data_IF_587837892080
#
_entry.id   IF_587837892080
#
_cell.length_a   1.000
_cell.length_b   1.000
_cell.length_c   1.000
_cell.angle_alpha   90.00
_cell.angle_beta   90.00
_cell.angle_gamma   90.00
#
_symmetry.space_group_name_H-M   'P 1'
#
loop_
_entity.id
_entity.type
_entity.pdbx_description
1 polymer ?
#
# COMPACT_ATOMS: atom_id res chain seq x y z
N UNK A 1 13.43 -5.31 10.23
CA UNK A 1 14.10 -3.58 10.91
C UNK A 1 15.33 -3.58 10.43
N UNK A 2 16.29 -3.99 10.19
CA UNK A 2 17.37 -3.63 9.32
C UNK A 2 17.46 -2.58 7.93
N UNK A 3 16.64 -3.26 7.44
CA UNK A 3 16.20 -2.30 6.09
C UNK A 3 15.58 -0.95 6.48
N UNK A 4 14.61 -0.66 7.06
CA UNK A 4 14.58 0.74 7.95
C UNK A 4 15.50 1.09 8.37
N UNK A 5 16.39 0.44 9.40
CA UNK A 5 17.50 1.37 9.83
C UNK A 5 18.16 2.22 9.17
N UNK A 6 18.87 0.80 8.04
CA UNK A 6 19.53 1.60 7.10
C UNK A 6 19.36 2.35 6.51
N UNK A 7 17.96 2.62 5.64
CA UNK A 7 17.15 3.65 5.09
C UNK A 7 17.04 4.78 6.06
N UNK A 8 16.80 4.96 7.09
CA UNK A 8 16.86 6.14 8.21
C UNK A 8 17.90 6.29 8.28
N UNK A 9 19.25 6.08 8.56
CA UNK A 9 20.36 6.29 8.41
C UNK A 9 20.86 7.26 7.34
N UNK A 10 21.01 6.34 6.20
CA UNK A 10 21.52 6.60 4.80
C UNK A 10 20.31 8.23 4.50
N UNK A 11 19.19 8.75 5.49
CA UNK A 11 18.36 10.07 5.00
C UNK A 11 18.41 10.76 6.10
N UNK A 12 19.35 10.42 7.13
CA UNK A 12 19.42 11.62 8.46
C UNK A 12 18.20 11.48 9.07
N UNK A 13 17.15 10.55 8.63
CA UNK A 13 16.17 10.32 9.21
C UNK A 13 15.90 9.44 10.82
N UNK A 14 14.77 9.58 11.27
CA UNK A 14 14.20 8.44 12.14
C UNK A 14 13.86 7.33 11.62
N UNK A 15 14.09 5.97 11.99
CA UNK A 15 13.16 4.62 11.29
C UNK A 15 11.65 5.24 11.38
N UNK A 16 10.85 6.05 12.43
CA UNK A 16 9.47 6.14 11.80
C UNK A 16 9.67 6.93 10.60
N UNK A 17 10.24 8.11 11.01
CA UNK A 17 10.07 9.17 9.74
C UNK A 17 10.80 8.81 8.33
N UNK A 18 10.84 7.48 8.32
CA UNK A 18 11.31 7.07 7.11
C UNK A 18 10.28 6.44 6.49
N UNK A 19 9.13 5.05 7.25
CA UNK A 19 8.70 4.67 7.07
C UNK A 19 7.21 5.64 6.90
N UNK A 20 6.70 6.72 7.62
CA UNK A 20 6.14 7.95 6.85
C UNK A 20 6.48 8.34 5.41
N UNK A 21 7.17 8.29 5.61
CA UNK A 21 7.52 9.11 3.51
C UNK A 21 7.52 7.87 2.92
N UNK A 22 8.15 6.37 3.17
CA UNK A 22 7.56 5.51 2.49
C UNK A 22 6.55 5.07 2.16
N UNK A 23 5.70 5.80 2.87
CA UNK A 23 4.03 5.10 3.12
C UNK A 23 3.37 6.44 2.14
N UNK A 24 3.80 7.58 2.54
CA UNK A 24 3.35 8.41 1.56
C UNK A 24 4.00 8.83 0.40
N UNK A 25 4.66 8.31 -0.43
CA UNK A 25 5.19 8.17 -1.60
C UNK A 25 4.10 7.03 -2.18
N UNK A 26 4.27 5.78 -1.53
CA UNK A 26 3.33 4.51 -1.66
C UNK A 26 1.81 4.68 -2.14
N UNK A 27 1.30 5.72 -1.36
CA UNK A 27 0.12 6.16 -1.34
C UNK A 27 -0.08 6.89 -2.80
N UNK A 28 0.56 8.02 -3.16
CA UNK A 28 0.52 8.97 -4.13
C UNK A 28 0.31 7.45 -5.47
N UNK A 29 1.46 6.80 -5.53
CA UNK A 29 2.02 5.91 -6.86
C UNK A 29 0.92 4.63 -6.65
N UNK A 30 0.26 3.90 -5.96
CA UNK A 30 -0.83 3.79 -5.78
C UNK A 30 -1.94 4.27 -5.94
N UNK A 31 -2.52 5.34 -5.98
CA UNK A 31 -3.49 6.23 -5.93
C UNK A 31 -3.84 6.82 -7.64
N UNK A 32 -2.25 6.72 -8.54
CA UNK A 32 -2.19 7.33 -9.76
C UNK A 32 -2.63 6.13 -10.54
N UNK A 33 -2.05 4.70 -9.77
CA UNK A 33 -2.24 3.19 -10.65
C UNK A 33 -3.84 2.95 -10.30
N UNK A 34 -4.65 2.84 -9.22
CA UNK A 34 -6.07 2.71 -9.14
C UNK A 34 -6.51 3.24 -7.65
N UNK A 35 -7.14 4.49 -7.66
CA UNK A 35 -7.19 5.46 -6.91
C UNK A 35 -8.23 4.60 -6.05
N UNK A 36 -9.51 3.85 -6.51
CA UNK A 36 -10.31 3.37 -6.54
C UNK A 36 -10.35 2.07 -4.81
N UNK A 37 -9.16 0.47 -5.73
CA UNK A 37 -8.39 0.14 -5.13
C UNK A 37 -7.36 0.80 -3.75
N UNK A 38 -6.66 1.73 -4.38
CA UNK A 38 -5.89 2.21 -3.16
C UNK A 38 -6.90 3.05 -1.98
N UNK A 39 -7.89 3.51 -2.22
CA UNK A 39 -8.49 3.96 -1.08
C UNK A 39 -9.49 2.57 -0.41
N UNK A 40 -9.65 1.42 -0.56
CA UNK A 40 -10.49 0.50 -0.52
C UNK A 40 -9.29 0.14 0.44
N UNK A 41 -7.68 -0.48 0.11
CA UNK A 41 -6.70 -1.39 0.84
C UNK A 41 -5.74 -0.30 1.86
N UNK A 42 -6.24 1.37 1.72
CA UNK A 42 -5.48 1.66 3.15
C UNK A 42 -6.82 2.08 4.43
N UNK A 43 -7.77 1.53 3.87
CA UNK A 43 -9.63 1.58 4.82
C UNK A 43 -8.90 0.32 5.53
N UNK A 44 -8.69 -0.92 4.70
CA UNK A 44 -8.26 -2.29 4.80
C UNK A 44 -8.00 -2.51 5.94
N UNK A 45 -6.51 -1.47 5.51
CA UNK A 45 -5.17 -1.42 6.69
C UNK A 45 -5.82 -0.97 7.80
N UNK A 46 -6.31 0.22 7.78
CA UNK A 46 -6.85 0.97 9.22
C UNK A 46 -7.40 -0.11 9.93
N UNK A 47 -8.24 -0.47 9.44
CA UNK A 47 -9.67 -1.28 10.44
C UNK A 47 -8.65 -2.38 10.88
N UNK A 48 -7.42 -3.51 10.25
CA UNK A 48 -7.05 -4.71 10.29
C UNK A 48 -5.83 -3.95 11.98
N UNK A 49 -5.46 -2.64 11.39
CA UNK A 49 -4.71 -2.41 12.81
C UNK A 49 -5.36 -1.58 13.48
N UNK A 50 -6.31 -1.15 13.57
CA UNK A 50 -7.02 -0.51 14.93
C UNK A 50 -7.16 -1.30 15.86
N UNK A 51 -7.03 -1.03 17.00
CA UNK A 51 -7.10 -2.02 18.29
C UNK A 51 -8.30 -2.26 18.97
N UNK A 52 -9.09 -1.18 18.24
CA UNK A 52 -10.70 -1.27 19.17
C UNK A 52 -11.67 -2.30 17.76
N UNK A 53 -11.22 -2.68 16.52
CA UNK A 53 -12.02 -3.61 15.36
C UNK A 53 -11.75 -4.92 16.26
N UNK A 54 -12.86 -5.40 15.85
CA UNK A 54 -13.37 -6.88 16.40
C UNK A 54 -12.87 -8.01 15.38
N UNK A 55 -12.88 -9.47 15.69
CA UNK A 55 -12.33 -10.31 14.97
C UNK A 55 -12.71 -10.41 13.32
N UNK A 56 -14.71 -10.25 13.39
CA UNK A 56 -15.29 -10.08 12.51
C UNK A 56 -14.99 -8.75 11.49
N UNK A 57 -14.62 -7.96 11.79
CA UNK A 57 -14.55 -6.80 10.69
C UNK A 57 -13.18 -7.36 10.63
N UNK A 58 -12.09 -7.69 11.85
CA UNK A 58 -10.50 -7.86 11.04
C UNK A 58 -10.69 -9.04 9.46
N UNK A 59 -11.35 -10.06 10.00
CA UNK A 59 -11.91 -11.20 8.67
C UNK A 59 -12.40 -10.40 8.08
N UNK A 60 -12.43 -9.79 7.43
CA UNK A 60 -13.54 -8.65 6.82
C UNK A 60 -12.75 -7.60 5.87
N UNK A 61 -11.83 -6.88 6.45
CA UNK A 61 -10.61 -6.17 6.20
C UNK A 61 -9.91 -6.89 5.45
N UNK A 62 -9.39 -8.15 5.74
CA UNK A 62 -8.53 -9.10 5.08
C UNK A 62 -9.16 -9.30 3.52
N UNK A 63 -9.99 -9.76 3.60
CA UNK A 63 -10.95 -10.24 2.58
C UNK A 63 -10.97 -8.75 1.43
N UNK A 64 -11.20 -7.49 1.58
CA UNK A 64 -11.23 -6.78 1.45
C UNK A 64 -9.89 -5.91 0.91
N UNK A 65 -8.53 -5.87 1.83
CA UNK A 65 -7.45 -5.49 1.39
C UNK A 65 -6.77 -6.71 0.25
N UNK A 66 -7.19 -7.68 0.73
CA UNK A 66 -6.55 -9.39 -0.77
C UNK A 66 -7.19 -8.47 -1.87
N UNK A 67 -8.03 -8.37 -1.71
CA UNK A 67 -9.56 -7.56 -2.97
C UNK A 67 -8.65 -6.46 -3.65
N UNK A 68 -8.49 -5.52 -2.91
CA UNK A 68 -7.81 -4.43 -3.38
C UNK A 68 -6.40 -4.29 -4.00
N UNK A 69 -6.10 -5.67 -3.24
CA UNK A 69 -4.41 -5.89 -3.64
C UNK A 69 -4.44 -6.60 -5.02
N UNK A 70 -5.37 -7.66 -5.62
CA UNK A 70 -5.51 -8.24 -6.81
C UNK A 70 -6.13 -7.31 -7.64
N UNK A 71 -6.76 -5.88 -7.33
CA UNK A 71 -7.54 -5.02 -8.37
C UNK A 71 -6.28 -3.84 -8.56
N UNK A 72 -5.29 -3.44 -7.84
CA UNK A 72 -4.25 -3.03 -8.06
C UNK A 72 -2.92 -3.73 -9.06
N UNK A 73 -2.60 -4.76 -9.07
CA UNK A 73 -1.88 -5.56 -9.54
C UNK A 73 -2.48 -5.83 -10.87
N UNK A 74 -3.52 -6.06 -10.90
CA UNK A 74 -4.56 -6.18 -12.29
C UNK A 74 -4.35 -4.66 -13.34
N UNK A 75 -4.53 -3.42 -12.40
CA UNK A 75 -4.28 -2.32 -12.99
C UNK A 75 -2.70 -1.87 -13.30
N UNK A 76 -1.60 -2.78 -12.54
CA UNK A 76 -0.04 -2.47 -13.57
C UNK A 76 0.46 -3.67 -14.31
N UNK A 77 -0.56 -4.25 -14.46
CA UNK A 77 -0.21 -5.30 -15.51
C UNK A 77 -0.91 -4.71 -16.90
N UNK A 78 -2.35 -3.88 -16.77
CA UNK A 78 -2.44 -3.30 -17.74
C UNK A 78 -1.62 -2.18 -18.49
N UNK A 79 -1.24 -1.33 -17.24
CA UNK A 79 -0.15 -0.21 -17.15
C UNK A 79 1.12 -0.76 -18.41
N UNK A 80 1.55 -2.02 -17.74
CA UNK A 80 3.19 -2.59 -18.04
C UNK A 80 2.80 -3.11 -19.53
N UNK A 81 0.82 -3.27 -19.85
CA UNK A 81 1.11 -4.20 -21.63
C UNK A 81 1.01 -2.73 -22.45
N UNK A 82 0.38 -1.62 -22.13
CA UNK A 82 0.44 -0.53 -22.59
C UNK A 82 1.63 0.05 -23.36
N UNK A 83 2.94 -0.16 -22.11
CA UNK A 83 4.14 0.24 -22.30
C UNK A 83 4.74 -0.89 -23.07
N UNK A 84 4.53 -1.93 -23.44
CA UNK A 84 4.66 -3.26 -24.06
C UNK A 84 4.48 -2.85 -25.48
N UNK A 85 3.51 -2.37 -25.73
CA UNK A 85 2.64 -1.97 -27.51
C UNK A 85 3.15 -1.07 -27.73
N UNK A 86 4.00 -0.21 -27.83
CA UNK A 86 4.72 1.04 -28.34
C UNK A 86 6.08 0.57 -28.44
N UNK A 87 6.75 -0.40 -28.24
CA UNK A 87 7.85 -0.55 -29.31
C UNK A 87 8.00 -0.82 -30.48
#
# INVERSE_FOLDING_TARGET
MDATERGARAIGSTGASFVIIGIGVWTVELAELDGRAAAKYLRALADLFDPRTNDNQKRRAEKDRAQAVRDLYAALDLEMSEVKGHG
#
